data_IF_334896276964
#
_entry.id   IF_334896276964
#
_cell.length_a   1.000
_cell.length_b   1.000
_cell.length_c   1.000
_cell.angle_alpha   90.00
_cell.angle_beta   90.00
_cell.angle_gamma   90.00
#
_symmetry.space_group_name_H-M   'P 1'
#
loop_
_entity.id
_entity.type
_entity.pdbx_description
1 polymer ?
#
# COMPACT_ATOMS: atom_id res chain seq x y z
N UNK A 1 -43.41 4.22 -22.93
CA UNK A 1 -41.95 3.77 -23.13
C UNK A 1 -40.90 4.37 -23.61
N UNK A 2 -40.81 5.15 -24.46
CA UNK A 2 -39.13 5.91 -24.78
C UNK A 2 -38.76 6.63 -23.62
N UNK A 3 -39.58 6.96 -22.58
CA UNK A 3 -39.31 7.36 -21.65
C UNK A 3 -38.98 6.57 -20.40
N UNK A 4 -39.37 5.52 -20.16
CA UNK A 4 -39.16 4.43 -19.20
C UNK A 4 -37.75 3.79 -19.72
N UNK A 5 -37.60 3.36 -20.96
CA UNK A 5 -36.62 2.86 -21.67
C UNK A 5 -34.94 3.65 -21.36
N UNK A 6 -35.19 5.42 -21.60
CA UNK A 6 -34.11 6.23 -21.05
C UNK A 6 -34.01 5.88 -19.45
N UNK A 7 -35.06 6.14 -18.75
CA UNK A 7 -34.58 6.04 -17.43
C UNK A 7 -33.80 4.98 -16.90
N UNK A 8 -34.24 3.38 -17.38
CA UNK A 8 -33.25 2.09 -17.45
C UNK A 8 -32.04 2.20 -17.85
N UNK A 9 -32.05 2.70 -19.04
CA UNK A 9 -30.25 2.90 -19.78
C UNK A 9 -29.71 3.82 -19.07
N UNK A 10 -30.08 5.06 -18.28
CA UNK A 10 -29.43 5.76 -18.00
C UNK A 10 -28.68 5.47 -16.07
N UNK A 11 -29.98 4.54 -15.77
CA UNK A 11 -29.75 4.01 -14.30
C UNK A 11 -28.63 3.03 -14.74
N UNK A 12 -28.83 2.47 -15.49
CA UNK A 12 -27.43 1.44 -16.00
C UNK A 12 -26.20 1.53 -15.92
N UNK A 13 -25.68 2.75 -17.17
CA UNK A 13 -24.63 3.39 -17.39
C UNK A 13 -24.44 4.18 -15.62
N UNK A 14 -24.91 4.70 -14.71
CA UNK A 14 -24.93 5.01 -13.39
C UNK A 14 -24.19 4.36 -12.80
N UNK A 15 -25.20 2.45 -12.69
CA UNK A 15 -24.41 1.91 -11.95
C UNK A 15 -22.76 1.24 -12.07
N UNK A 16 -22.93 1.14 -13.58
CA UNK A 16 -21.60 0.72 -13.78
C UNK A 16 -20.10 1.46 -14.14
N UNK A 17 -20.53 3.17 -14.07
CA UNK A 17 -19.83 3.78 -13.67
C UNK A 17 -19.80 4.01 -12.47
N UNK A 18 -20.36 3.81 -11.17
CA UNK A 18 -20.02 3.30 -9.92
C UNK A 18 -19.45 2.05 -9.68
N UNK A 19 -19.58 1.03 -10.45
CA UNK A 19 -18.93 -0.31 -10.59
C UNK A 19 -17.53 0.34 -10.73
N UNK A 20 -17.19 0.69 -11.93
CA UNK A 20 -15.67 1.12 -12.51
C UNK A 20 -14.60 2.17 -11.71
N UNK A 21 -15.53 2.83 -10.53
CA UNK A 21 -14.55 3.86 -9.57
C UNK A 21 -14.33 3.08 -8.87
N UNK A 22 -15.55 1.89 -7.88
CA UNK A 22 -14.93 1.39 -7.18
C UNK A 22 -13.77 0.26 -7.59
N UNK A 23 -14.29 -0.24 -8.66
CA UNK A 23 -13.27 -1.25 -9.38
C UNK A 23 -11.79 -0.33 -9.24
N UNK A 24 -11.44 0.62 -10.25
CA UNK A 24 -10.37 1.55 -9.77
C UNK A 24 -9.44 1.84 -8.68
N UNK A 25 -11.28 2.37 -7.58
CA UNK A 25 -10.47 2.14 -6.20
C UNK A 25 -9.65 1.39 -5.53
N UNK A 26 -10.51 0.04 -5.63
CA UNK A 26 -9.49 -0.93 -5.04
C UNK A 26 -8.77 -1.35 -5.24
N UNK A 27 -8.35 -1.68 -6.54
CA UNK A 27 -7.39 -2.27 -7.80
C UNK A 27 -5.63 -1.23 -7.01
N UNK A 28 -6.22 0.18 -7.28
CA UNK A 28 -5.08 1.42 -7.73
C UNK A 28 -4.92 1.89 -6.41
N UNK A 29 -5.59 2.39 -6.22
CA UNK A 29 -5.87 3.26 -4.53
C UNK A 29 -6.24 3.04 -3.32
N UNK A 30 -6.38 2.15 -2.90
CA UNK A 30 -7.09 1.27 -1.47
C UNK A 30 -6.12 1.19 -0.71
N UNK A 31 -5.84 1.68 0.34
CA UNK A 31 -4.89 1.76 1.57
C UNK A 31 -4.59 0.41 2.43
N UNK A 32 -4.34 -0.65 2.39
CA UNK A 32 -4.15 -1.44 3.44
C UNK A 32 -2.97 -1.41 4.99
N UNK A 33 -3.71 -1.33 5.71
CA UNK A 33 -2.80 -1.61 6.79
C UNK A 33 -2.23 -3.19 6.68
N UNK A 34 -0.76 -3.50 6.87
CA UNK A 34 -0.27 -4.61 6.99
C UNK A 34 0.59 -4.68 8.55
N UNK A 35 1.46 -4.05 8.63
CA UNK A 35 1.81 -4.38 9.78
C UNK A 35 2.40 -2.70 10.62
N UNK A 36 3.57 -2.41 11.64
CA UNK A 36 3.61 -1.69 12.17
C UNK A 36 5.10 -2.13 13.31
N UNK A 37 6.29 -1.51 13.06
CA UNK A 37 7.11 -1.45 13.73
C UNK A 37 7.35 -0.50 14.57
N UNK A 38 7.66 -0.72 16.07
CA UNK A 38 8.27 0.54 17.04
C UNK A 38 9.17 0.35 17.36
N UNK A 39 10.27 2.14 17.25
CA UNK A 39 11.76 1.78 17.92
C UNK A 39 11.73 1.57 19.03
N UNK A 40 12.03 0.52 20.13
CA UNK A 40 12.23 0.49 21.68
C UNK A 40 12.71 1.64 22.47
N UNK A 41 13.22 3.01 21.76
CA UNK A 41 14.10 3.80 22.52
C UNK A 41 13.33 5.39 22.09
N UNK A 42 12.95 5.23 20.74
CA UNK A 42 12.74 6.64 20.70
C UNK A 42 11.37 6.81 19.93
N UNK A 43 10.84 5.42 20.13
CA UNK A 43 9.05 5.44 20.18
C UNK A 43 8.57 6.48 18.27
N UNK A 44 9.84 5.90 17.70
CA UNK A 44 9.42 6.21 16.22
C UNK A 44 8.68 5.13 15.38
N UNK A 45 8.04 5.02 14.62
CA UNK A 45 6.86 3.63 13.94
C UNK A 45 7.04 3.87 12.67
N UNK A 46 7.79 2.85 11.85
CA UNK A 46 7.30 2.36 10.35
C UNK A 46 5.73 1.77 10.38
N UNK A 47 5.21 1.89 9.37
CA UNK A 47 3.90 2.02 8.89
C UNK A 47 4.14 1.00 7.45
N UNK A 48 4.30 -0.44 7.56
CA UNK A 48 3.69 -1.14 5.92
C UNK A 48 2.66 -1.37 5.39
N UNK A 49 2.30 -1.01 4.48
CA UNK A 49 0.92 -0.59 4.09
C UNK A 49 0.93 -0.79 2.75
N UNK A 50 -0.17 -1.97 2.08
CA UNK A 50 -0.20 -2.33 0.43
C UNK A 50 -1.27 -0.97 0.11
N UNK A 51 -0.97 -1.13 -1.11
CA UNK A 51 -1.57 0.03 -1.89
C UNK A 51 -2.12 -0.76 -3.22
N UNK A 52 -3.30 -0.72 -3.57
CA UNK A 52 -4.24 -1.26 -4.78
C UNK A 52 -4.17 -3.10 -4.00
N UNK A 53 -4.87 -3.39 -5.32
CA UNK A 53 -4.58 -5.36 -5.64
C UNK A 53 -3.35 -5.06 -6.68
N UNK A 54 -2.40 -6.29 -5.86
CA UNK A 54 -1.47 -7.00 -6.91
C UNK A 54 -1.64 -6.65 -8.59
N UNK A 55 -0.37 -6.79 -9.45
CA UNK A 55 -0.75 -5.81 -10.72
C UNK A 55 -1.55 -7.44 -11.34
N UNK A 56 -2.61 -7.51 -12.36
CA UNK A 56 -2.84 -8.49 -12.79
C UNK A 56 -2.00 -9.11 -14.35
N UNK A 57 -1.82 -10.18 -14.37
CA UNK A 57 -2.40 -11.70 -13.59
C UNK A 57 -1.46 -11.81 -12.67
N UNK A 58 -0.20 -11.42 -12.73
CA UNK A 58 0.68 -11.92 -11.82
C UNK A 58 2.03 -11.43 -11.16
N UNK A 59 1.51 -9.93 -10.75
CA UNK A 59 2.57 -8.78 -11.38
C UNK A 59 2.81 -7.88 -9.47
N UNK A 60 3.17 -7.04 -9.69
CA UNK A 60 3.90 -6.38 -8.56
C UNK A 60 3.03 -6.23 -7.54
N UNK A 61 3.10 -5.88 -5.98
CA UNK A 61 2.38 -5.25 -4.99
C UNK A 61 2.77 -4.23 -4.51
N UNK A 62 1.96 -3.10 -5.13
CA UNK A 62 2.13 -1.50 -4.66
C UNK A 62 2.28 -1.37 -3.19
N UNK A 63 3.64 -1.34 -2.48
CA UNK A 63 3.68 -0.85 -0.80
C UNK A 63 4.24 0.28 -0.77
N UNK A 64 3.77 0.93 0.65
CA UNK A 64 4.04 2.39 1.03
C UNK A 64 4.76 2.11 2.51
N UNK A 65 5.89 2.78 2.66
CA UNK A 65 6.03 2.46 3.81
C UNK A 65 6.44 4.35 4.48
N UNK A 66 5.86 4.27 5.86
CA UNK A 66 5.25 5.53 6.46
C UNK A 66 6.04 5.49 8.01
N UNK A 67 6.96 6.81 7.84
CA UNK A 67 7.39 6.89 9.15
C UNK A 67 6.61 7.89 10.14
N UNK A 68 6.34 7.41 11.49
CA UNK A 68 5.68 8.34 12.05
C UNK A 68 6.72 9.10 13.26
N UNK A 69 6.79 10.15 13.49
CA UNK A 69 7.14 10.55 15.05
C UNK A 69 6.67 9.40 15.92
N UNK A 70 7.43 10.14 17.29
CA UNK A 70 6.96 9.98 18.84
C UNK A 70 5.63 10.26 18.61
N UNK A 71 5.24 11.36 18.57
CA UNK A 71 3.89 12.00 18.14
C UNK A 71 2.68 11.32 17.68
N UNK A 72 2.88 10.71 16.29
CA UNK A 72 2.70 9.78 15.71
C UNK A 72 2.20 10.89 14.37
N UNK A 73 3.22 11.50 14.40
CA UNK A 73 2.68 12.65 12.96
C UNK A 73 4.19 12.34 12.03
N UNK A 74 3.17 11.74 11.08
CA UNK A 74 4.03 11.56 9.57
C UNK A 74 4.99 12.20 9.28
N UNK A 75 6.01 11.80 8.87
CA UNK A 75 7.28 12.89 8.72
C UNK A 75 8.04 12.40 7.45
N UNK A 76 7.68 10.50 6.62
CA UNK A 76 8.62 10.33 5.73
C UNK A 76 7.38 9.29 5.09
N UNK A 77 6.98 9.66 3.45
CA UNK A 77 6.56 8.42 2.95
C UNK A 77 7.07 8.24 1.73
N UNK A 78 7.29 6.46 1.49
CA UNK A 78 8.02 5.57 0.81
C UNK A 78 7.20 5.06 -0.28
N UNK A 79 6.62 5.64 -1.37
CA UNK A 79 5.73 4.75 -2.22
C UNK A 79 7.07 3.55 -3.20
N UNK A 80 6.69 2.52 -2.61
CA UNK A 80 7.29 1.41 -3.72
C UNK A 80 6.67 0.27 -3.98
N UNK A 81 7.18 -0.60 -4.62
CA UNK A 81 6.91 -2.32 -4.23
C UNK A 81 6.90 -3.46 -4.81
N UNK A 82 6.43 -4.56 -3.90
CA UNK A 82 7.50 -5.74 -4.16
C UNK A 82 6.92 -7.14 -5.09
N UNK A 83 7.81 -7.86 -5.52
CA UNK A 83 7.50 -8.54 -6.98
C UNK A 83 7.32 -10.31 -5.51
N UNK A 84 6.29 -10.56 -5.86
CA UNK A 84 6.03 -11.71 -5.11
C UNK A 84 4.80 -12.91 -5.86
N UNK A 85 4.89 -12.56 -6.99
CA UNK A 85 4.20 -13.86 -8.17
C UNK A 85 2.39 -13.24 -7.67
N UNK A 86 1.91 -11.51 -8.13
CA UNK A 86 1.15 -11.09 -7.34
C UNK A 86 0.36 -12.04 -6.04
N UNK A 87 1.49 -11.63 -5.33
CA UNK A 87 0.53 -12.17 -3.80
C UNK A 87 0.37 -11.09 -3.28
N UNK A 88 -0.40 -10.65 -2.36
CA UNK A 88 -1.10 -9.48 -1.55
C UNK A 88 0.24 -9.43 -0.72
N UNK A 89 0.65 -8.31 0.02
CA UNK A 89 1.78 -7.90 1.12
C UNK A 89 1.77 -8.54 2.03
N UNK A 90 2.67 -9.38 2.84
CA UNK A 90 2.30 -9.77 4.39
C UNK A 90 3.33 -9.37 4.89
N UNK A 91 3.39 -9.47 6.53
CA UNK A 91 4.26 -9.30 7.25
C UNK A 91 5.77 -9.48 7.12
N UNK A 92 5.94 -10.77 6.57
CA UNK A 92 6.72 -11.19 5.62
C UNK A 92 7.33 -10.67 4.71
N UNK A 93 7.50 -9.37 4.41
CA UNK A 93 7.60 -9.11 3.02
C UNK A 93 8.77 -7.55 3.63
N UNK A 94 8.71 -7.58 4.94
CA UNK A 94 9.39 -6.20 5.45
C UNK A 94 10.32 -6.38 6.65
N UNK A 95 11.06 -6.05 6.92
CA UNK A 95 12.22 -6.32 8.05
C UNK A 95 12.51 -5.07 8.15
N UNK A 96 12.77 -4.75 9.64
CA UNK A 96 12.56 -3.31 9.79
C UNK A 96 14.40 -3.13 11.27
N UNK A 97 14.83 -2.48 10.74
CA UNK A 97 16.24 -2.41 11.97
C UNK A 97 16.91 -1.26 12.14
N UNK A 98 16.57 -0.68 13.51
CA UNK A 98 16.29 0.06 14.35
C UNK A 98 17.89 0.86 14.46
N UNK A 99 18.48 2.29 13.73
CA UNK A 99 19.50 2.62 14.23
C UNK A 99 19.33 3.85 14.90
N UNK A 100 20.58 4.35 15.67
CA UNK A 100 20.42 5.66 16.37
C UNK A 100 20.10 6.78 15.37
N UNK A 101 20.06 7.43 14.21
CA UNK A 101 19.68 8.16 13.66
C UNK A 101 18.89 8.00 12.09
N UNK A 102 18.27 6.81 12.41
CA UNK A 102 17.91 6.02 11.07
C UNK A 102 16.97 4.91 11.41
N UNK A 103 16.14 4.47 10.48
CA UNK A 103 15.56 3.06 10.15
C UNK A 103 16.33 2.03 9.15
N UNK A 104 16.62 1.31 8.97
CA UNK A 104 16.58 0.31 7.43
C UNK A 104 15.46 -0.83 8.05
N UNK A 105 14.84 -0.40 5.87
CA UNK A 105 13.44 -1.23 6.09
C UNK A 105 14.05 -2.12 4.77
N UNK A 106 13.85 -3.47 4.86
CA UNK A 106 14.34 -4.47 4.19
C UNK A 106 13.23 -5.04 3.31
N UNK A 107 12.85 -4.74 2.15
CA UNK A 107 11.55 -5.60 1.36
C UNK A 107 11.75 -6.49 0.70
N UNK A 108 11.49 -7.81 1.16
CA UNK A 108 11.50 -9.31 0.48
C UNK A 108 10.08 -9.47 -0.19
N UNK A 109 10.34 -10.26 -1.15
CA UNK A 109 9.67 -10.83 -2.52
C UNK A 109 9.97 -11.72 -3.07
N UNK A 110 9.45 -13.28 -3.41
CA UNK A 110 9.52 -14.24 -4.04
C UNK A 110 10.65 -13.90 -5.40
N UNK A 111 10.55 -12.97 -5.60
CA UNK A 111 10.88 -12.82 -7.20
C UNK A 111 11.58 -11.25 -7.39
N UNK A 112 11.99 -10.98 -6.26
CA UNK A 112 13.32 -9.64 -6.30
C UNK A 112 14.69 -10.25 -5.29
N UNK A 113 15.71 -9.23 -5.66
CA UNK A 113 16.51 -9.27 -4.36
C UNK A 113 16.21 -8.57 -3.36
N UNK A 114 16.39 -8.58 -1.99
CA UNK A 114 16.00 -7.50 -1.12
C UNK A 114 16.46 -6.17 -1.07
N UNK A 115 15.35 -5.03 -1.28
CA UNK A 115 15.39 -3.91 -1.31
C UNK A 115 15.40 -3.26 0.42
N UNK A 116 16.69 -2.36 0.03
CA UNK A 116 17.20 -1.60 1.38
C UNK A 116 17.08 -0.18 1.31
N UNK A 117 16.21 -0.06 2.02
CA UNK A 117 16.01 1.62 2.38
C UNK A 117 16.28 2.16 3.59
N UNK A 118 16.94 3.27 4.03
CA UNK A 118 17.62 3.83 4.82
C UNK A 118 16.31 5.21 4.88
N UNK A 119 16.06 5.44 6.29
CA UNK A 119 14.76 6.22 6.26
C UNK A 119 15.47 7.14 7.72
N UNK A 120 15.64 8.21 7.61
CA UNK A 120 16.40 9.14 8.71
C UNK A 120 15.09 9.64 9.87
N UNK A 121 15.67 9.79 11.23
CA UNK A 121 14.92 10.26 11.78
C UNK A 121 14.36 11.91 11.80
N UNK A 122 13.69 12.71 11.78
CA UNK A 122 13.98 14.37 10.95
C UNK A 122 13.31 15.02 12.64
#
# INVERSE_FOLDING_TARGET
MKKIILKITATIFTILGMFIIWFIYVTEFKVTYVSQHVNPINNYTILFQEVGEPEWPFGKTHVKITLLNDKKKKVEKIPTYIQNDGSVAGEENILVEWFEDYAEVTLLGSEQEDEVHKIYYN
#
